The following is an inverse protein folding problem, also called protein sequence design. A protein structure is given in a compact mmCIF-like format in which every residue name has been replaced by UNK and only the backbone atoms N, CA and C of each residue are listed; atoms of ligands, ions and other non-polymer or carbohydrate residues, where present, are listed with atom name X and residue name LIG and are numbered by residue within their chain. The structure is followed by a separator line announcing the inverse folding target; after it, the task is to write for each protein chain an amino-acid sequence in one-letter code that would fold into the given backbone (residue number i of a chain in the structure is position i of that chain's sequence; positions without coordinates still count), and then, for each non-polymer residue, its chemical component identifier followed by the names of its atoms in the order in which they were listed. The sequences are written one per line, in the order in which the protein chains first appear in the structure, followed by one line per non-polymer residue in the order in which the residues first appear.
data_IF_487440925055
#
_entry.id   IF_487440925055
#
_cell.length_a   1.000
_cell.length_b   1.000
_cell.length_c   1.000
_cell.angle_alpha   90.00
_cell.angle_beta   90.00
_cell.angle_gamma   90.00
#
_symmetry.space_group_name_H-M   'P 1'
#
loop_
_entity.id
_entity.type
_entity.pdbx_description
1 polymer ?
#
# COMPACT_ATOMS: atom_id res chain seq x y z
N UNK A 1 16.18 50.50 -14.73
CA UNK A 1 15.88 49.39 -16.11
C UNK A 1 16.88 48.21 -15.74
N UNK A 2 18.21 48.87 -15.26
CA UNK A 2 19.05 47.62 -14.97
C UNK A 2 19.23 46.71 -13.83
N UNK A 3 18.50 47.67 -12.82
CA UNK A 3 18.65 46.60 -11.80
C UNK A 3 17.47 45.81 -11.63
N UNK A 4 15.92 46.00 -12.57
CA UNK A 4 14.67 45.06 -12.45
C UNK A 4 15.43 43.99 -13.56
N UNK A 5 15.84 43.69 -14.48
CA UNK A 5 16.43 42.38 -15.29
C UNK A 5 17.42 41.69 -14.49
N UNK A 6 18.17 41.90 -13.34
CA UNK A 6 19.41 41.35 -12.48
C UNK A 6 17.88 40.70 -11.03
N UNK A 7 17.32 41.50 -10.96
CA UNK A 7 16.24 40.79 -9.76
C UNK A 7 15.13 39.73 -10.91
N UNK A 8 14.94 40.19 -11.63
CA UNK A 8 14.39 38.94 -12.63
C UNK A 8 15.33 37.67 -12.80
N UNK A 9 16.40 37.54 -13.30
CA UNK A 9 17.28 36.56 -13.61
C UNK A 9 17.50 35.81 -12.05
N UNK A 10 17.40 36.26 -11.27
CA UNK A 10 18.31 35.92 -9.59
C UNK A 10 16.04 35.44 -9.40
N UNK A 11 14.99 35.53 -9.22
CA UNK A 11 14.06 34.74 -9.34
C UNK A 11 13.62 33.91 -9.44
N UNK A 12 14.03 33.88 -10.79
CA UNK A 12 14.21 32.48 -12.36
C UNK A 12 14.73 31.37 -11.58
N UNK A 13 16.40 31.48 -11.21
CA UNK A 13 17.29 30.76 -11.04
C UNK A 13 17.14 29.91 -9.50
N UNK A 14 16.07 30.46 -8.89
CA UNK A 14 15.86 30.45 -7.54
C UNK A 14 15.05 28.83 -7.49
N UNK A 15 13.92 28.42 -8.70
CA UNK A 15 13.12 28.03 -8.66
C UNK A 15 13.09 26.36 -9.26
N UNK A 16 14.53 25.90 -9.02
CA UNK A 16 14.93 24.87 -9.45
C UNK A 16 15.23 24.20 -7.84
N UNK A 17 14.57 24.41 -6.80
CA UNK A 17 14.66 23.22 -6.44
C UNK A 17 13.92 21.51 -6.75
N UNK A 18 14.59 20.58 -6.35
CA UNK A 18 14.05 19.46 -6.60
C UNK A 18 13.31 19.48 -5.87
N UNK A 19 11.64 19.21 -6.67
CA UNK A 19 10.33 18.88 -6.34
C UNK A 19 10.24 17.21 -6.11
N UNK A 20 10.41 16.75 -5.10
CA UNK A 20 10.21 15.54 -5.09
C UNK A 20 8.58 14.93 -5.22
N UNK A 21 8.39 14.58 -6.69
CA UNK A 21 7.00 14.53 -6.19
C UNK A 21 6.60 12.83 -5.54
N UNK A 22 5.97 12.61 -5.05
CA UNK A 22 6.45 11.06 -3.96
C UNK A 22 4.86 10.33 -4.95
N UNK A 23 5.31 9.99 -6.67
CA UNK A 23 4.01 9.31 -6.63
C UNK A 23 3.79 8.09 -6.07
N UNK A 24 2.48 7.70 -6.08
CA UNK A 24 2.00 6.19 -5.09
C UNK A 24 2.20 5.01 -6.37
N UNK A 25 2.77 4.24 -5.70
CA UNK A 25 2.39 2.95 -7.27
C UNK A 25 2.02 2.24 -7.07
N UNK A 26 0.94 1.80 -8.30
CA UNK A 26 -0.11 0.27 -8.16
C UNK A 26 0.76 -0.79 -8.16
N UNK A 27 0.51 -1.47 -7.00
CA UNK A 27 1.46 -3.02 -7.09
C UNK A 27 0.04 -3.72 -7.12
N UNK A 28 -0.36 -4.84 -8.10
CA UNK A 28 -1.27 -5.36 -7.95
C UNK A 28 -0.86 -7.22 -7.91
N UNK A 29 -1.71 -7.56 -7.11
CA UNK A 29 -1.82 -9.08 -7.26
C UNK A 29 -2.35 -9.68 -8.32
N UNK A 30 -1.34 -10.48 -8.67
CA UNK A 30 -1.36 -11.33 -10.10
C UNK A 30 -2.33 -12.37 -10.23
N UNK A 31 -2.86 -13.00 -8.55
CA UNK A 31 -3.49 -14.53 -8.75
C UNK A 31 -2.40 -15.58 -8.83
N UNK A 32 -0.83 -15.08 -8.17
CA UNK A 32 -0.19 -16.66 -7.61
C UNK A 32 0.85 -16.70 -8.86
N UNK A 33 1.89 -17.90 -8.49
CA UNK A 33 2.48 -18.28 -8.79
C UNK A 33 3.01 -19.85 -8.91
N UNK A 34 2.83 -20.53 -9.67
CA UNK A 34 2.91 -22.40 -9.36
C UNK A 34 3.93 -22.74 -8.02
N UNK A 35 3.18 -23.31 -7.30
CA UNK A 35 3.81 -23.62 -5.81
C UNK A 35 3.78 -22.52 -5.00
N UNK A 36 3.45 -21.09 -5.29
CA UNK A 36 3.67 -19.91 -4.04
C UNK A 36 2.77 -19.53 -4.41
N UNK A 37 1.00 -20.19 -5.04
CA UNK A 37 0.57 -19.20 -5.50
C UNK A 37 -0.74 -18.30 -4.23
N UNK A 38 -0.72 -18.03 -3.67
CA UNK A 38 -1.04 -17.37 -1.90
C UNK A 38 0.18 -16.97 -1.42
N UNK A 39 1.70 -16.70 -1.76
CA UNK A 39 2.59 -15.97 -0.45
C UNK A 39 2.49 -14.79 -0.78
N UNK A 40 2.09 -14.07 -0.16
CA UNK A 40 2.44 -12.81 0.05
C UNK A 40 3.66 -12.04 -0.30
N UNK A 41 4.60 -12.64 0.07
CA UNK A 41 6.27 -12.38 0.08
C UNK A 41 6.61 -12.99 -1.02
N UNK A 42 5.87 -13.27 -2.42
CA UNK A 42 6.98 -13.54 -3.20
C UNK A 42 6.49 -12.62 -4.28
N UNK A 43 7.77 -12.27 -4.47
CA UNK A 43 7.77 -10.91 -5.57
C UNK A 43 7.29 -11.07 -6.87
N UNK A 44 6.99 -12.33 -7.73
CA UNK A 44 6.51 -12.89 -8.30
C UNK A 44 5.33 -13.00 -9.01
N UNK A 45 4.35 -13.00 -7.56
CA UNK A 45 2.80 -12.79 -7.48
C UNK A 45 2.38 -11.21 -7.94
N UNK A 46 3.23 -10.27 -8.09
CA UNK A 46 3.17 -8.49 -7.68
C UNK A 46 3.12 -8.28 -9.20
N UNK A 47 2.45 -7.26 -9.34
CA UNK A 47 2.33 -6.68 -11.45
C UNK A 47 3.94 -6.37 -11.19
N UNK A 48 4.51 -5.50 -9.84
CA UNK A 48 5.82 -4.81 -10.28
C UNK A 48 6.85 -5.89 -9.91
N UNK A 49 6.74 -6.76 -10.15
CA UNK A 49 7.81 -8.12 -9.86
C UNK A 49 8.68 -7.82 -8.26
N UNK A 50 7.67 -7.23 -7.26
CA UNK A 50 8.68 -7.07 -5.76
C UNK A 50 7.54 -7.09 -5.33
N UNK A 51 8.27 -6.97 -3.88
CA UNK A 51 6.63 -7.21 -2.81
C UNK A 51 6.57 -5.55 -2.41
N UNK A 52 5.08 -5.22 -2.43
CA UNK A 52 4.64 -4.04 -1.73
C UNK A 52 5.31 -3.29 -0.42
N UNK A 53 5.62 -2.28 -0.34
CA UNK A 53 6.31 -1.16 0.31
C UNK A 53 5.60 -0.44 0.83
N UNK A 54 6.22 0.85 1.23
CA UNK A 54 5.39 1.96 1.83
C UNK A 54 4.84 3.04 0.93
N UNK A 55 4.96 2.80 -0.47
CA UNK A 55 5.11 4.00 -1.17
C UNK A 55 4.02 2.87 -2.41
N UNK A 56 3.66 1.88 -2.05
CA UNK A 56 2.46 1.23 -3.11
C UNK A 56 1.58 1.27 -3.01
N UNK A 57 0.32 1.30 -3.51
CA UNK A 57 -0.99 1.09 -3.50
C UNK A 57 -1.33 0.15 -3.99
N UNK A 58 -1.90 -0.61 -3.31
CA UNK A 58 -1.82 -2.53 -3.10
C UNK A 58 -3.23 -2.86 -3.53
N UNK A 59 -3.68 -3.57 -4.85
CA UNK A 59 -4.63 -3.88 -5.35
C UNK A 59 -4.87 -5.45 -5.20
N UNK A 60 -6.02 -6.18 -4.53
CA UNK A 60 -6.46 -7.04 -4.45
C UNK A 60 -7.31 -7.63 -5.98
N UNK A 61 -7.39 -7.60 -6.85
CA UNK A 61 -8.39 -8.04 -7.92
C UNK A 61 -9.50 -8.80 -7.35
N UNK A 62 -10.66 -9.14 -7.98
CA UNK A 62 -11.15 -10.65 -8.39
C UNK A 62 -10.21 -11.46 -9.38
N UNK A 63 -9.68 -12.20 -9.20
CA UNK A 63 -9.07 -13.91 -9.86
C UNK A 63 -9.72 -14.58 -9.89
N UNK A 64 -11.07 -14.74 -9.65
CA UNK A 64 -12.26 -16.11 -10.21
C UNK A 64 -12.07 -16.54 -11.26
N UNK A 65 -12.01 -15.93 -12.01
CA UNK A 65 -11.51 -16.32 -13.47
C UNK A 65 -10.63 -17.18 -14.02
N UNK A 66 -9.29 -16.85 -13.33
CA UNK A 66 -8.25 -17.10 -13.74
C UNK A 66 -7.75 -18.10 -12.71
N UNK A 67 -6.44 -17.90 -11.89
CA UNK A 67 -6.07 -18.68 -10.87
C UNK A 67 -6.92 -19.17 -9.99
N UNK A 68 -7.86 -18.45 -9.33
CA UNK A 68 -8.92 -18.30 -7.88
C UNK A 68 -7.38 -18.43 -6.67
N UNK A 69 -6.49 -18.02 -7.20
CA UNK A 69 -5.34 -18.25 -5.62
C UNK A 69 -5.47 -16.69 -5.15
N UNK A 70 -5.50 -16.59 -3.99
CA UNK A 70 -6.06 -15.42 -2.95
C UNK A 70 -4.71 -15.09 -2.04
N UNK A 71 -4.38 -14.15 -1.87
CA UNK A 71 -2.93 -13.90 -1.05
C UNK A 71 -3.60 -14.12 0.73
N UNK A 72 -2.70 -14.67 1.24
CA UNK A 72 -2.56 -15.34 2.49
C UNK A 72 -1.19 -14.54 2.87
N UNK A 73 -1.01 -13.91 4.36
CA UNK A 73 0.01 -13.05 4.68
C UNK A 73 -0.53 -14.23 6.31
N UNK A 74 0.57 -14.56 6.73
CA UNK A 74 1.28 -16.20 7.50
C UNK A 74 1.80 -15.26 9.06
N UNK A 75 2.73 -14.40 8.83
CA UNK A 75 3.50 -13.17 9.72
C UNK A 75 3.84 -12.51 8.99
N UNK A 76 4.25 -11.13 10.14
CA UNK A 76 5.17 -9.97 9.82
C UNK A 76 4.53 -8.89 10.02
N UNK A 77 5.31 -7.85 10.16
CA UNK A 77 4.41 -5.52 9.84
C UNK A 77 5.06 -5.38 8.70
N UNK A 78 3.56 -5.61 8.11
CA UNK A 78 3.80 -5.08 6.46
C UNK A 78 3.35 -3.53 6.48
N UNK A 79 3.95 -2.40 6.09
CA UNK A 79 3.61 -1.02 5.74
C UNK A 79 3.07 -0.49 4.18
N UNK A 80 2.17 -0.59 3.79
CA UNK A 80 1.89 0.25 1.97
C UNK A 80 1.14 1.22 2.43
N UNK A 81 1.22 2.42 1.46
CA UNK A 81 0.35 3.75 0.88
C UNK A 81 -1.27 2.87 1.33
N UNK A 82 -1.84 2.45 0.22
CA UNK A 82 -2.95 1.87 0.54
C UNK A 82 -3.24 0.66 0.11
N UNK A 83 -4.75 -0.02 1.33
CA UNK A 83 -5.29 -1.14 0.65
C UNK A 83 -6.55 -1.16 -0.07
N UNK A 84 -6.66 -1.75 -1.51
CA UNK A 84 -7.52 -1.93 -1.56
C UNK A 84 -8.28 -3.13 -2.20
N UNK A 85 -9.47 -3.87 -1.55
CA UNK A 85 -9.59 -5.18 -2.35
C UNK A 85 -10.79 -4.79 -2.95
N UNK A 86 -11.37 -5.68 -4.15
CA UNK A 86 -12.08 -5.28 -5.21
C UNK A 86 -13.28 -6.24 -4.57
N UNK A 87 -14.47 -6.34 -4.81
CA UNK A 87 -15.76 -7.45 -4.98
C UNK A 87 -15.35 -8.75 -4.96
N UNK A 88 -15.85 -9.66 -4.43
CA UNK A 88 -15.32 -11.10 -4.77
C UNK A 88 -13.55 -11.61 -4.22
N UNK A 89 -13.01 -10.51 -4.28
CA UNK A 89 -11.43 -11.12 -3.70
C UNK A 89 -11.57 -11.34 -2.30
N UNK A 90 -10.70 -11.85 -2.16
CA UNK A 90 -10.11 -12.46 -1.02
C UNK A 90 -8.80 -12.06 -0.06
N UNK A 91 -8.56 -11.39 1.05
CA UNK A 91 -7.50 -11.15 1.68
C UNK A 91 -7.73 -11.93 3.18
N UNK A 92 -6.57 -12.97 3.14
CA UNK A 92 -6.02 -13.88 5.03
C UNK A 92 -5.10 -13.28 5.48
N UNK A 93 -5.23 -12.54 6.85
CA UNK A 93 -4.11 -12.34 7.67
C UNK A 93 -4.22 -13.54 8.50
N UNK A 94 -3.31 -14.15 9.17
CA UNK A 94 -2.97 -14.91 10.29
C UNK A 94 -2.88 -14.37 11.51
N UNK A 95 -3.06 -14.71 12.52
CA UNK A 95 -2.92 -14.37 14.50
C UNK A 95 -1.65 -13.36 14.31
N UNK A 96 -0.51 -13.31 13.94
CA UNK A 96 0.71 -12.95 13.92
C UNK A 96 0.77 -11.83 13.15
N UNK A 97 -0.33 -11.32 12.11
CA UNK A 97 0.23 -9.86 11.05
C UNK A 97 -0.33 -9.05 11.62
N UNK A 98 0.41 -7.69 11.36
CA UNK A 98 0.07 -6.49 11.29
C UNK A 98 0.06 -5.53 9.74
N UNK A 99 -0.51 -5.15 9.79
CA UNK A 99 -0.84 -3.89 8.20
C UNK A 99 -0.84 -2.70 8.69
N UNK A 100 -0.39 -1.67 8.41
CA UNK A 100 0.17 -0.52 8.22
C UNK A 100 -0.37 0.07 7.21
N UNK A 101 -1.50 1.08 7.24
CA UNK A 101 -1.92 1.45 5.62
C UNK A 101 -2.40 3.18 6.29
N UNK A 102 -2.13 3.73 5.27
CA UNK A 102 -2.64 5.48 5.34
C UNK A 102 -4.28 5.25 4.96
N UNK A 103 -5.19 4.35 3.85
CA UNK A 103 -5.96 4.10 3.56
C UNK A 103 -6.51 2.82 3.34
N UNK A 104 -7.46 2.14 3.82
CA UNK A 104 -8.24 1.00 3.49
C UNK A 104 -9.49 0.77 2.96
N UNK A 105 -9.82 0.51 1.79
CA UNK A 105 -10.54 0.09 1.33
C UNK A 105 -11.28 -1.47 1.08
N UNK A 106 -12.00 -1.78 1.58
CA UNK A 106 -12.58 -3.54 1.58
C UNK A 106 -14.19 -3.32 0.70
N UNK A 107 -14.08 -4.07 -0.26
CA UNK A 107 -15.61 -4.38 -1.14
C UNK A 107 -15.55 -5.69 -1.46
N UNK A 108 -14.58 -6.73 -1.24
CA UNK A 108 -14.31 -8.00 -0.74
C UNK A 108 -14.40 -8.70 0.70
N UNK A 109 -13.79 -9.64 0.81
CA UNK A 109 -13.68 -10.29 1.92
C UNK A 109 -11.97 -10.33 2.42
N UNK A 110 -12.21 -9.79 3.43
CA UNK A 110 -10.70 -9.97 4.13
C UNK A 110 -10.81 -10.63 5.90
N UNK A 111 -10.12 -11.64 5.79
CA UNK A 111 -10.39 -12.21 7.13
C UNK A 111 -9.30 -11.59 8.23
N UNK A 112 -9.69 -11.47 9.28
CA UNK A 112 -9.10 -10.83 10.51
C UNK A 112 -8.85 -9.46 10.05
N UNK A 113 -8.92 -8.29 9.10
CA UNK A 113 -8.17 -7.47 9.02
C UNK A 113 -8.70 -6.67 10.11
N UNK A 114 -10.10 -6.52 10.93
CA UNK A 114 -10.62 -5.96 12.02
C UNK A 114 -9.32 -6.02 13.16
N UNK A 115 -8.78 -6.63 13.31
CA UNK A 115 -7.31 -6.84 14.16
C UNK A 115 -5.89 -6.55 13.66
N UNK A 116 -6.03 -6.78 12.60
CA UNK A 116 -4.74 -6.84 12.08
C UNK A 116 -4.13 -5.53 11.38
N UNK A 117 -5.40 -4.71 10.43
CA UNK A 117 -5.23 -3.81 9.91
C UNK A 117 -5.08 -2.34 10.55
N UNK A 118 -4.65 -1.72 10.48
CA UNK A 118 -3.90 -0.33 11.46
C UNK A 118 -3.92 0.87 10.02
N UNK A 119 -4.98 1.75 10.43
CA UNK A 119 -4.67 3.05 9.80
C UNK A 119 -3.88 4.48 10.42
N UNK A 120 -3.10 4.85 9.57
CA UNK A 120 -2.16 5.60 10.40
C UNK A 120 -2.81 6.84 10.78
N UNK A 121 -2.98 7.77 11.72
CA UNK A 121 -3.30 8.19 12.50
C UNK A 121 -4.76 8.23 13.07
N UNK A 122 -5.73 6.97 12.51
CA UNK A 122 -6.74 6.59 13.59
C UNK A 122 -6.33 5.56 14.78
N UNK A 123 -4.92 5.12 14.91
CA UNK A 123 -4.95 4.47 16.14
C UNK A 123 -4.45 5.86 17.23
N UNK A 124 -4.43 7.21 17.16
CA UNK A 124 -4.40 8.00 18.41
C UNK A 124 -5.82 7.90 19.12
N UNK A 125 -6.41 7.19 19.39
CA UNK A 125 -7.66 7.27 19.99
C UNK A 125 -8.66 6.28 21.06
N UNK A 126 -7.08 5.47 21.42
CA UNK A 126 -7.52 4.05 21.87
C UNK A 126 -6.58 3.96 23.50
N UNK A 127 -7.41 4.39 23.92
CA UNK A 127 -7.40 4.44 25.46
C UNK A 127 -6.13 4.90 26.02
N UNK A 128 -6.49 5.70 26.81
CA UNK A 128 -6.32 6.98 28.33
C UNK A 128 -7.29 5.89 28.73
N UNK A 129 -7.23 4.57 29.67
CA UNK A 129 -7.48 3.96 30.69
C UNK A 129 -7.15 4.49 32.04
N UNK A 130 -7.90 5.08 32.53
CA UNK A 130 -7.68 5.91 33.90
C UNK A 130 -6.78 4.61 34.58
N UNK A 131 -5.99 5.28 35.05
CA UNK A 131 -4.95 4.96 36.81
C UNK A 131 -4.92 5.71 37.69
#
# INVERSE_FOLDING_TARGET
MRNLIVFSVVLFLSQFLPQTVSAQIINTWKGGTPGQESKWDCSKNWSRGRIPDIFDNVIIPNVSTGSQKYPIIKTGMIEINQLYIHSNATLTLQESVRILVNEFNNYGTCIACDRAVKIKGLDFFTFSENH
#
